data_IF_276607582716
#
_entry.id   IF_276607582716
#
_cell.length_a   1.000
_cell.length_b   1.000
_cell.length_c   1.000
_cell.angle_alpha   90.00
_cell.angle_beta   90.00
_cell.angle_gamma   90.00
#
_symmetry.space_group_name_H-M   'P 1'
#
loop_
_entity.id
_entity.type
_entity.pdbx_description
1 polymer ?
#
# COMPACT_ATOMS: atom_id res chain seq x y z
N UNK A 1 -72.59 12.64 12.02
CA UNK A 1 -73.49 11.88 12.76
C UNK A 1 -72.09 10.33 13.19
N UNK A 2 -71.16 10.65 13.91
CA UNK A 2 -71.67 10.03 15.51
C UNK A 2 -72.20 8.72 15.72
N UNK A 3 -71.81 7.75 16.71
CA UNK A 3 -70.80 7.74 17.84
C UNK A 3 -69.84 6.32 18.32
N UNK A 4 -68.99 6.03 18.40
CA UNK A 4 -68.92 6.21 20.00
C UNK A 4 -68.93 4.85 20.65
N UNK A 5 -68.25 3.93 21.15
CA UNK A 5 -67.90 3.30 22.56
C UNK A 5 -67.56 1.48 22.31
N UNK A 6 -66.21 1.54 22.62
CA UNK A 6 -65.31 1.38 24.12
C UNK A 6 -65.56 -0.05 24.24
N UNK A 7 -64.37 -0.49 24.67
CA UNK A 7 -64.48 -1.47 26.00
C UNK A 7 -63.25 -2.02 25.87
N UNK A 8 -62.64 -1.85 27.46
CA UNK A 8 -61.14 -2.24 27.90
C UNK A 8 -60.68 -3.75 27.82
N UNK A 9 -59.51 -3.84 27.87
CA UNK A 9 -58.85 -4.36 29.56
C UNK A 9 -57.32 -4.46 29.32
N UNK A 10 -56.76 -4.19 30.65
CA UNK A 10 -55.53 -4.90 31.28
C UNK A 10 -54.14 -3.65 31.93
N UNK A 11 -54.08 -3.12 32.58
CA UNK A 11 -53.07 -3.10 33.33
C UNK A 11 -51.58 -2.31 33.28
N UNK A 12 -51.55 -1.62 34.07
CA UNK A 12 -49.95 -0.75 34.33
C UNK A 12 -49.09 -1.52 35.50
N UNK A 13 -48.11 -1.89 34.96
CA UNK A 13 -46.79 -2.13 36.00
C UNK A 13 -45.71 -1.72 36.22
N UNK A 14 -44.93 -1.23 36.86
CA UNK A 14 -43.89 -0.75 36.88
C UNK A 14 -42.10 -1.27 36.62
N UNK A 15 -41.49 -0.65 36.32
CA UNK A 15 -40.09 -1.64 35.56
C UNK A 15 -39.25 -1.74 36.78
N UNK A 16 -38.95 -3.02 37.07
CA UNK A 16 -38.09 -3.73 38.06
C UNK A 16 -36.56 -3.46 37.30
N UNK A 17 -35.63 -3.24 37.85
CA UNK A 17 -33.87 -3.23 37.49
C UNK A 17 -33.39 -4.27 37.76
N UNK A 18 -33.45 -5.50 36.27
CA UNK A 18 -32.19 -6.56 36.38
C UNK A 18 -31.09 -6.15 35.77
N UNK A 19 -29.87 -6.33 36.47
CA UNK A 19 -28.62 -6.28 35.71
C UNK A 19 -27.98 -7.31 35.39
N UNK A 20 -28.00 -7.60 33.80
CA UNK A 20 -27.34 -8.06 32.79
C UNK A 20 -26.12 -7.62 32.94
N UNK A 21 -25.63 -9.27 33.33
CA UNK A 21 -23.54 -8.71 33.19
C UNK A 21 -23.30 -8.98 31.95
N UNK A 22 -22.82 -8.11 31.11
CA UNK A 22 -22.23 -8.45 29.68
C UNK A 22 -21.20 -9.20 29.33
N UNK A 23 -21.16 -10.41 29.02
CA UNK A 23 -20.63 -11.07 28.68
C UNK A 23 -19.61 -10.30 27.50
N UNK A 24 -18.17 -9.75 27.61
CA UNK A 24 -17.71 -9.03 26.44
C UNK A 24 -16.94 -10.36 25.70
N UNK A 25 -17.83 -10.34 24.32
CA UNK A 25 -17.37 -11.52 23.56
C UNK A 25 -15.90 -10.98 22.76
N UNK A 26 -14.52 -11.55 22.76
CA UNK A 26 -13.91 -11.22 22.33
C UNK A 26 -13.68 -11.39 20.84
N UNK A 27 -13.93 -10.32 20.26
CA UNK A 27 -13.79 -10.77 18.58
C UNK A 27 -12.13 -11.10 18.57
N UNK A 28 -11.97 -12.04 17.70
CA UNK A 28 -10.55 -12.40 17.07
C UNK A 28 -9.90 -11.39 16.12
N UNK A 29 -8.90 -10.64 16.79
CA UNK A 29 -8.26 -9.50 15.94
C UNK A 29 -7.92 -10.27 13.89
N UNK A 30 -8.52 -9.35 13.36
CA UNK A 30 -8.61 -9.32 12.11
C UNK A 30 -7.29 -9.49 11.51
N UNK A 31 -5.96 -9.92 10.55
CA UNK A 31 -4.93 -10.12 10.59
C UNK A 31 -4.28 -8.51 10.05
N UNK A 32 -5.21 -7.70 9.56
CA UNK A 32 -4.96 -6.50 9.55
C UNK A 32 -4.56 -5.83 11.52
N UNK A 33 -5.36 -6.18 11.94
CA UNK A 33 -5.10 -5.49 13.35
C UNK A 33 -3.96 -6.10 13.89
N UNK A 34 -3.66 -7.68 13.57
CA UNK A 34 -2.48 -8.24 14.44
C UNK A 34 -1.40 -7.74 13.80
N UNK A 35 -1.19 -7.42 12.80
CA UNK A 35 0.15 -6.61 12.02
C UNK A 35 -0.20 -5.47 11.88
N UNK A 36 -1.24 -4.55 12.63
CA UNK A 36 -0.81 -2.73 13.41
C UNK A 36 -0.58 -3.18 14.53
N UNK A 37 -0.66 -4.17 15.48
CA UNK A 37 -0.39 -4.41 17.24
C UNK A 37 1.12 -5.33 16.94
N UNK A 38 1.40 -5.15 15.76
CA UNK A 38 3.08 -5.82 15.95
C UNK A 38 3.85 -4.88 15.35
N UNK A 39 3.37 -4.05 14.69
CA UNK A 39 4.55 -3.02 14.36
C UNK A 39 4.35 -1.94 15.46
N UNK A 40 3.03 -1.49 16.14
CA UNK A 40 3.44 -1.04 17.83
C UNK A 40 3.80 -1.74 18.79
N UNK A 41 4.02 -2.57 18.53
CA UNK A 41 5.35 -3.53 19.29
C UNK A 41 6.53 -3.27 19.10
N UNK A 42 6.88 -3.65 18.25
CA UNK A 42 8.56 -3.45 18.09
C UNK A 42 8.73 -1.31 18.26
N UNK A 43 8.00 -0.75 17.92
CA UNK A 43 8.28 0.61 17.79
C UNK A 43 8.65 0.89 18.97
N UNK A 44 7.39 0.41 20.03
CA UNK A 44 7.34 0.34 21.32
C UNK A 44 8.20 -0.12 22.41
N UNK A 45 9.31 -1.23 21.54
CA UNK A 45 10.20 -1.99 22.16
C UNK A 45 11.43 -1.20 21.73
N UNK A 46 11.82 -0.27 20.88
CA UNK A 46 12.59 0.82 19.68
C UNK A 46 13.00 1.76 20.92
N UNK A 47 11.48 2.09 21.21
CA UNK A 47 11.46 3.24 21.99
C UNK A 47 11.80 3.58 23.28
N UNK A 48 11.36 2.00 23.96
CA UNK A 48 11.90 1.10 25.27
C UNK A 48 13.62 1.76 25.33
N UNK A 49 14.20 1.05 24.52
CA UNK A 49 15.38 0.59 24.22
C UNK A 49 16.53 2.20 24.06
N UNK A 50 15.44 3.11 23.54
CA UNK A 50 16.40 4.25 23.18
C UNK A 50 16.14 5.32 24.60
N UNK A 51 15.04 5.05 25.12
CA UNK A 51 14.43 6.05 26.63
C UNK A 51 15.24 5.08 27.62
N UNK A 52 15.98 4.52 27.47
CA UNK A 52 16.36 3.44 28.79
C UNK A 52 18.16 4.31 28.56
N UNK A 53 18.18 4.77 30.19
CA UNK A 53 19.07 5.47 30.36
C UNK A 53 20.23 4.13 30.40
N UNK A 54 20.04 2.51 30.93
CA UNK A 54 20.37 1.86 31.28
C UNK A 54 21.43 0.81 30.04
N UNK A 55 20.82 0.89 28.82
CA UNK A 55 21.58 0.34 27.76
C UNK A 55 22.64 0.34 27.41
N UNK A 56 23.18 -1.01 27.83
CA UNK A 56 24.75 -1.32 27.71
C UNK A 56 24.96 -2.42 26.91
N UNK A 57 25.18 -2.27 25.44
CA UNK A 57 25.52 -3.42 24.59
C UNK A 57 26.13 -4.83 24.85
N UNK A 58 27.11 -4.51 26.20
CA UNK A 58 27.89 -5.43 26.78
C UNK A 58 27.02 -6.85 27.70
N UNK A 59 25.81 -6.44 28.09
CA UNK A 59 25.20 -6.81 29.10
C UNK A 59 25.21 -8.20 28.67
N UNK A 60 25.18 -9.46 29.57
CA UNK A 60 24.27 -10.90 29.64
C UNK A 60 22.95 -11.28 29.08
N UNK A 61 22.62 -11.88 28.26
CA UNK A 61 21.63 -12.52 27.56
C UNK A 61 20.39 -12.30 29.04
N UNK A 62 21.01 -12.94 30.54
CA UNK A 62 20.35 -13.14 31.03
C UNK A 62 19.20 -11.67 31.96
N UNK A 63 19.89 -10.71 31.86
CA UNK A 63 19.62 -9.11 31.91
C UNK A 63 18.52 -8.79 31.11
N UNK A 64 17.80 -9.30 30.16
CA UNK A 64 17.20 -9.09 28.66
C UNK A 64 15.22 -8.56 29.18
N UNK A 65 15.33 -9.31 30.25
CA UNK A 65 13.81 -9.80 30.95
C UNK A 65 13.66 -8.23 32.27
N UNK A 66 15.22 -7.59 32.55
CA UNK A 66 14.79 -6.76 33.57
C UNK A 66 14.35 -5.29 32.81
N UNK A 67 13.87 -4.73 31.97
CA UNK A 67 13.23 -3.86 31.59
C UNK A 67 12.07 -3.15 32.50
N UNK A 68 12.29 -2.90 33.62
CA UNK A 68 11.05 -2.55 34.30
C UNK A 68 10.16 -1.54 33.61
N UNK A 69 9.20 -1.35 33.61
CA UNK A 69 8.17 -0.24 32.96
C UNK A 69 9.28 0.91 33.14
N UNK A 70 9.36 1.41 32.25
CA UNK A 70 9.82 3.33 31.74
C UNK A 70 9.06 4.05 32.30
N UNK A 71 9.63 5.16 33.45
CA UNK A 71 8.65 5.83 34.20
C UNK A 71 7.71 6.71 33.44
N UNK A 72 6.75 6.53 33.26
CA UNK A 72 5.81 7.35 32.37
C UNK A 72 5.85 8.62 33.10
N UNK A 73 6.46 9.55 32.31
CA UNK A 73 6.14 10.99 32.27
C UNK A 73 4.98 11.18 32.19
N UNK A 74 3.72 11.58 32.89
CA UNK A 74 2.74 12.09 32.71
C UNK A 74 2.75 13.56 31.90
N UNK A 75 2.15 13.38 30.46
CA UNK A 75 2.50 14.32 29.61
C UNK A 75 1.24 15.77 30.44
N UNK A 76 2.29 16.31 30.80
CA UNK A 76 1.23 17.72 30.98
C UNK A 76 0.38 18.41 29.46
N UNK A 77 -0.77 18.56 29.77
CA UNK A 77 -1.69 18.70 28.87
C UNK A 77 -0.99 20.15 28.50
N UNK A 78 -0.45 20.31 27.61
CA UNK A 78 0.05 21.77 26.94
C UNK A 78 -0.38 21.89 25.96
N UNK A 79 -2.01 22.36 25.75
CA UNK A 79 -2.38 22.88 24.74
C UNK A 79 -2.47 24.38 24.20
N UNK A 80 -1.19 24.50 24.00
CA UNK A 80 -0.44 24.98 22.63
C UNK A 80 -1.07 25.25 21.26
N UNK A 81 -1.68 25.71 20.84
CA UNK A 81 -2.11 26.12 19.72
C UNK A 81 -0.78 27.06 19.02
N UNK A 82 0.16 26.64 18.49
CA UNK A 82 0.90 27.01 17.95
C UNK A 82 0.84 26.73 16.07
N UNK A 83 -0.07 27.38 15.87
CA UNK A 83 0.08 27.73 14.27
C UNK A 83 0.85 27.96 13.69
N UNK A 84 1.47 26.78 13.39
CA UNK A 84 2.79 26.79 12.61
C UNK A 84 2.33 26.49 10.93
N UNK A 85 2.04 27.55 10.56
CA UNK A 85 2.01 27.83 9.12
C UNK A 85 1.60 26.10 8.19
N UNK A 86 0.81 25.93 7.97
CA UNK A 86 0.66 24.47 7.35
C UNK A 86 1.58 24.44 5.70
N UNK A 87 2.41 24.13 5.99
CA UNK A 87 3.29 23.58 4.99
C UNK A 87 2.26 22.44 4.81
N UNK A 88 1.70 22.10 3.63
CA UNK A 88 0.85 21.15 3.28
C UNK A 88 1.56 19.86 3.07
N UNK A 89 2.11 18.92 4.01
CA UNK A 89 2.91 17.63 4.37
C UNK A 89 1.67 17.03 2.84
N UNK A 90 2.72 17.22 1.54
CA UNK A 90 2.28 16.28 0.62
C UNK A 90 2.12 15.36 0.87
N UNK A 91 1.40 14.62 0.37
CA UNK A 91 1.32 12.96 0.70
C UNK A 91 2.07 12.25 -0.37
N UNK A 92 2.20 10.89 -0.35
CA UNK A 92 2.95 10.28 -1.32
C UNK A 92 2.63 10.21 -2.60
N UNK A 93 0.72 10.21 -2.60
CA UNK A 93 0.47 10.50 -3.94
C UNK A 93 0.63 11.62 -4.50
N UNK A 94 0.81 12.57 -3.78
CA UNK A 94 0.97 14.00 -4.43
C UNK A 94 2.25 14.07 -4.72
N UNK A 95 3.06 13.83 -4.59
CA UNK A 95 4.13 13.69 -4.77
C UNK A 95 4.80 12.49 -6.38
N UNK A 96 3.84 11.79 -6.59
CA UNK A 96 3.98 10.68 -7.42
C UNK A 96 3.66 11.59 -9.07
N UNK A 97 4.79 11.52 -9.59
CA UNK A 97 4.71 12.01 -11.12
C UNK A 97 3.85 11.47 -12.04
N UNK A 98 3.66 10.15 -11.42
CA UNK A 98 2.67 8.94 -12.23
C UNK A 98 1.23 8.95 -12.21
N UNK A 99 0.93 9.32 -11.18
CA UNK A 99 -0.55 9.94 -11.10
C UNK A 99 -1.17 10.98 -11.54
N UNK A 100 -2.26 10.89 -12.75
CA UNK A 100 -3.15 11.39 -13.44
C UNK A 100 -3.63 12.83 -12.72
N UNK A 101 -3.95 12.96 -11.37
CA UNK A 101 -4.35 13.56 -10.64
C UNK A 101 -2.81 14.80 -10.64
N UNK A 102 -1.48 14.79 -10.81
CA UNK A 102 -0.69 15.42 -10.08
C UNK A 102 -0.25 16.66 -11.25
N UNK A 103 -0.29 17.96 -11.06
CA UNK A 103 -0.24 18.80 -12.23
C UNK A 103 1.09 18.98 -12.56
N UNK A 104 2.26 18.49 -11.90
CA UNK A 104 3.46 18.38 -12.38
C UNK A 104 3.89 17.16 -12.99
N UNK A 105 3.20 16.27 -13.33
CA UNK A 105 3.30 14.80 -14.40
C UNK A 105 3.65 15.58 -15.74
N UNK A 106 4.50 14.79 -16.39
CA UNK A 106 4.94 15.53 -17.90
C UNK A 106 3.30 14.58 -18.72
N UNK A 107 2.66 15.46 -19.09
CA UNK A 107 1.29 15.16 -19.47
C UNK A 107 1.66 14.30 -21.17
N UNK A 108 2.64 15.56 -21.68
CA UNK A 108 3.05 15.09 -23.45
C UNK A 108 3.43 13.64 -23.17
N UNK A 109 3.57 13.06 -22.42
CA UNK A 109 4.37 11.40 -22.76
C UNK A 109 3.22 10.68 -22.82
N UNK A 110 1.82 11.04 -22.48
CA UNK A 110 0.99 9.97 -22.38
C UNK A 110 0.72 9.63 -23.91
N UNK A 111 0.42 8.78 -24.44
CA UNK A 111 0.29 7.49 -25.86
C UNK A 111 -1.35 7.44 -26.10
N UNK A 112 -1.76 6.99 -24.73
CA UNK A 112 -3.27 6.12 -24.71
C UNK A 112 -3.57 6.23 -23.04
N UNK A 113 -5.02 6.30 -23.22
CA UNK A 113 -5.73 6.78 -21.96
C UNK A 113 -7.06 5.64 -22.17
N UNK A 114 -6.85 4.57 -21.48
CA UNK A 114 -8.06 3.79 -21.39
C UNK A 114 -8.89 3.85 -20.19
N UNK A 115 -9.96 2.86 -19.42
CA UNK A 115 -10.93 3.03 -18.21
C UNK A 115 -10.03 3.20 -16.85
N UNK A 116 -9.05 2.05 -16.78
CA UNK A 116 -8.50 2.27 -15.23
C UNK A 116 -7.06 1.94 -15.53
N UNK A 117 -6.58 2.16 -16.81
CA UNK A 117 -4.94 2.16 -17.13
C UNK A 117 -4.29 2.95 -18.15
N UNK A 118 -3.17 3.60 -18.39
CA UNK A 118 -2.39 4.27 -19.42
C UNK A 118 -1.34 4.11 -20.11
N UNK A 119 -1.20 4.31 -21.01
CA UNK A 119 0.16 4.07 -21.53
C UNK A 119 0.89 5.16 -21.77
N UNK A 120 2.31 5.30 -21.42
CA UNK A 120 3.26 6.70 -21.83
C UNK A 120 4.48 6.21 -22.17
N UNK A 121 5.63 7.44 -22.77
CA UNK A 121 6.56 7.49 -22.73
C UNK A 121 7.23 7.52 -21.57
N UNK A 122 8.73 6.25 -21.05
CA UNK A 122 9.59 6.64 -19.90
C UNK A 122 9.79 8.42 -19.96
N UNK A 123 10.31 8.65 -18.53
CA UNK A 123 10.38 10.94 -18.45
C UNK A 123 11.70 10.70 -18.82
N UNK A 124 12.60 9.56 -18.17
CA UNK A 124 14.35 9.49 -18.89
C UNK A 124 14.56 8.44 -19.91
N UNK A 125 15.83 8.62 -20.69
CA UNK A 125 16.04 8.31 -21.68
C UNK A 125 15.81 6.46 -21.82
N UNK A 126 15.04 6.22 -22.70
CA UNK A 126 14.24 4.56 -22.88
C UNK A 126 15.63 4.19 -22.98
N UNK A 127 15.74 2.77 -22.57
CA UNK A 127 16.58 1.62 -22.58
C UNK A 127 16.54 0.89 -24.33
N UNK A 128 15.38 1.48 -25.15
CA UNK A 128 15.32 0.93 -26.63
C UNK A 128 14.27 1.74 -26.98
N UNK A 129 14.41 2.56 -28.22
CA UNK A 129 13.62 2.95 -29.16
C UNK A 129 12.37 1.82 -29.27
N UNK A 130 10.98 2.56 -28.82
CA UNK A 130 9.49 2.13 -28.71
C UNK A 130 9.47 1.95 -27.35
N UNK A 131 10.10 2.14 -26.30
CA UNK A 131 9.66 1.79 -25.02
C UNK A 131 8.83 2.04 -24.84
N UNK A 132 7.97 1.73 -23.91
CA UNK A 132 6.47 2.05 -23.53
C UNK A 132 6.18 1.96 -22.26
N UNK A 133 5.98 2.65 -21.22
CA UNK A 133 5.15 1.70 -19.53
C UNK A 133 3.74 1.75 -19.65
N UNK A 134 3.28 0.74 -18.98
CA UNK A 134 2.06 0.85 -18.60
C UNK A 134 1.73 1.05 -17.11
N UNK A 135 0.50 1.69 -16.92
CA UNK A 135 0.57 2.50 -15.85
C UNK A 135 -1.09 2.24 -15.38
N UNK A 136 -1.52 1.88 -14.00
CA UNK A 136 -2.91 2.01 -13.69
C UNK A 136 -3.44 3.54 -13.17
N UNK A 137 -4.09 3.99 -13.36
CA UNK A 137 -4.48 5.26 -13.39
C UNK A 137 -4.97 5.44 -11.43
N UNK A 138 -5.21 4.47 -10.81
CA UNK A 138 -5.21 4.17 -9.27
C UNK A 138 -3.60 4.32 -8.85
N UNK A 139 -3.17 5.01 -7.74
CA UNK A 139 -1.96 5.09 -7.55
C UNK A 139 -1.90 3.42 -5.95
N UNK A 140 -1.69 2.44 -6.86
CA UNK A 140 -1.30 1.21 -6.61
C UNK A 140 0.83 0.91 -6.45
N UNK A 141 0.94 -0.01 -5.68
CA UNK A 141 2.47 -0.20 -5.32
C UNK A 141 2.64 -1.46 -6.66
N UNK A 142 2.00 -2.03 -6.82
CA UNK A 142 2.06 -3.54 -7.38
C UNK A 142 1.25 -3.97 -8.20
N UNK A 143 1.04 -4.67 -9.10
CA UNK A 143 0.34 -5.48 -9.85
C UNK A 143 -0.39 -6.52 -8.91
N UNK A 144 0.52 -6.72 -7.90
CA UNK A 144 -0.55 -7.38 -7.00
C UNK A 144 -1.45 -6.86 -6.21
N UNK A 145 -1.45 -6.17 -5.97
CA UNK A 145 -2.78 -4.79 -5.49
C UNK A 145 -3.43 -4.41 -5.93
N UNK A 146 -3.99 -4.94 -7.59
CA UNK A 146 -5.17 -3.72 -8.00
C UNK A 146 -5.81 -5.16 -8.51
N UNK A 147 -6.77 -4.37 -8.99
CA UNK A 147 -8.58 -5.27 -9.08
C UNK A 147 -8.06 -5.97 -10.60
N UNK A 148 -9.04 -6.51 -10.80
CA UNK A 148 -9.08 -8.18 -12.02
C UNK A 148 -9.49 -6.90 -13.52
N UNK A 149 -10.43 -5.79 -13.07
CA UNK A 149 -10.84 -5.34 -14.51
C UNK A 149 -9.62 -4.13 -14.67
N UNK A 150 -8.87 -4.01 -13.78
CA UNK A 150 -7.70 -3.21 -14.12
C UNK A 150 -6.56 -4.10 -15.32
N UNK A 151 -6.29 -5.20 -14.28
CA UNK A 151 -5.45 -6.27 -14.74
C UNK A 151 -5.53 -6.46 -16.31
N UNK A 152 -7.08 -6.78 -16.67
CA UNK A 152 -7.61 -7.33 -18.01
C UNK A 152 -7.27 -6.30 -19.08
N UNK A 153 -7.19 -4.72 -18.56
CA UNK A 153 -7.16 -3.67 -19.43
C UNK A 153 -5.33 -3.48 -19.65
N UNK A 154 -4.85 -3.71 -18.57
CA UNK A 154 -3.07 -3.97 -18.84
C UNK A 154 -2.93 -5.41 -19.80
N UNK A 155 -3.36 -6.70 -19.44
CA UNK A 155 -3.30 -7.13 -20.63
C UNK A 155 -3.82 -7.35 -21.89
N UNK A 156 -4.81 -6.27 -22.08
CA UNK A 156 -5.13 -6.20 -23.36
C UNK A 156 -4.28 -4.88 -24.17
N UNK A 157 -3.56 -4.03 -23.32
CA UNK A 157 -2.36 -2.98 -24.07
C UNK A 157 -1.34 -4.19 -24.21
N UNK A 158 -1.05 -4.61 -23.16
CA UNK A 158 0.00 -6.00 -23.68
C UNK A 158 -0.49 -7.03 -24.73
N UNK A 159 -1.20 -6.96 -25.09
CA UNK A 159 -2.06 -7.92 -26.36
C UNK A 159 -1.25 -6.86 -27.43
N UNK A 160 -1.89 -5.59 -27.57
CA UNK A 160 -1.71 -4.51 -28.69
C UNK A 160 -0.43 -4.10 -29.05
N UNK A 161 0.43 -4.60 -27.88
CA UNK A 161 1.91 -3.91 -27.73
C UNK A 161 2.19 -5.19 -28.16
N UNK A 162 2.47 -6.16 -28.53
CA UNK A 162 2.83 -7.68 -28.40
C UNK A 162 2.40 -7.52 -30.48
N UNK A 163 1.16 -7.36 -30.35
CA UNK A 163 0.71 -7.34 -31.86
C UNK A 163 1.51 -6.47 -32.97
N UNK A 164 1.59 -4.66 -32.17
CA UNK A 164 2.11 -3.91 -33.22
C UNK A 164 3.54 -4.36 -33.49
N UNK A 165 4.37 -4.76 -32.48
CA UNK A 165 5.77 -5.49 -32.65
C UNK A 165 6.35 -6.23 -33.26
N UNK A 166 5.46 -7.04 -33.34
CA UNK A 166 5.39 -8.78 -34.02
C UNK A 166 5.28 -8.23 -36.11
N UNK A 167 4.56 -7.09 -36.07
CA UNK A 167 4.64 -6.01 -36.95
C UNK A 167 6.10 -5.87 -37.66
N UNK A 168 7.02 -5.40 -36.72
CA UNK A 168 8.24 -4.99 -36.50
C UNK A 168 9.70 -5.96 -36.52
N UNK A 169 8.88 -7.42 -37.05
CA UNK A 169 9.66 -8.75 -36.18
C UNK A 169 10.46 -7.97 -34.90
N UNK A 170 10.10 -7.79 -33.92
CA UNK A 170 10.31 -7.73 -32.72
C UNK A 170 9.46 -8.61 -31.98
N UNK A 171 9.48 -8.69 -30.48
CA UNK A 171 9.04 -9.60 -29.41
C UNK A 171 9.28 -8.35 -28.43
N UNK A 172 8.15 -8.73 -27.33
CA UNK A 172 8.23 -7.57 -25.82
C UNK A 172 8.85 -8.18 -24.76
N UNK A 173 9.66 -7.83 -24.18
CA UNK A 173 9.54 -8.12 -22.60
C UNK A 173 9.43 -7.13 -21.49
N UNK A 174 8.10 -7.45 -20.97
CA UNK A 174 7.47 -6.91 -19.90
C UNK A 174 7.78 -7.01 -18.52
N UNK A 175 8.26 -6.19 -17.84
CA UNK A 175 9.05 -6.20 -16.66
C UNK A 175 7.92 -5.16 -15.38
N UNK A 176 7.85 -5.76 -14.31
CA UNK A 176 7.81 -4.80 -13.37
C UNK A 176 8.37 -5.11 -11.77
N UNK A 177 9.24 -3.35 -11.26
CA UNK A 177 9.90 -3.48 -10.58
C UNK A 177 9.40 -3.20 -9.42
N UNK A 178 9.47 -4.03 -8.36
CA UNK A 178 8.31 -3.05 -7.01
C UNK A 178 9.95 -3.87 -6.46
N UNK A 179 10.27 -2.20 -5.53
CA UNK A 179 11.06 -1.99 -4.36
C UNK A 179 10.50 -1.70 -3.25
N UNK A 180 10.94 -1.61 -1.80
CA UNK A 180 11.02 -0.79 -0.98
C UNK A 180 9.32 -0.65 -0.88
N UNK A 181 8.22 -1.29 -0.89
CA UNK A 181 7.23 -1.30 -0.24
C UNK A 181 6.96 -0.64 1.02
N UNK A 182 7.30 -1.44 2.20
CA UNK A 182 7.33 -0.85 3.44
C UNK A 182 7.40 0.79 3.21
N UNK A 183 8.35 1.69 2.44
CA UNK A 183 9.05 2.77 3.22
C UNK A 183 8.51 3.61 1.91
N UNK A 184 8.57 3.50 0.85
CA UNK A 184 7.71 4.48 -0.26
C UNK A 184 6.89 3.70 -1.22
N UNK A 185 5.12 3.71 -1.02
CA UNK A 185 4.76 3.45 -2.02
C UNK A 185 4.70 4.45 -3.70
N UNK A 186 5.65 3.78 -4.43
CA UNK A 186 5.99 4.11 -5.68
C UNK A 186 4.76 3.73 -6.55
N UNK A 187 4.10 4.25 -7.90
CA UNK A 187 3.26 3.95 -8.13
C UNK A 187 4.11 2.29 -9.13
N UNK A 188 2.89 1.39 -9.71
CA UNK A 188 3.22 0.34 -10.32
C UNK A 188 3.55 0.84 -11.84
N UNK A 189 4.48 0.31 -12.13
CA UNK A 189 4.86 0.83 -13.40
C UNK A 189 5.42 -0.78 -14.07
N UNK A 190 5.06 -1.15 -15.29
CA UNK A 190 5.08 -2.28 -15.96
C UNK A 190 5.93 -1.57 -17.40
N UNK A 191 6.94 -2.00 -17.51
CA UNK A 191 7.58 -1.38 -18.73
C UNK A 191 7.49 -2.61 -19.79
N UNK A 192 7.49 -1.85 -20.61
CA UNK A 192 7.23 -2.74 -22.39
C UNK A 192 8.54 -2.20 -22.94
N UNK A 193 9.23 -3.00 -23.06
CA UNK A 193 10.87 -3.45 -23.78
C UNK A 193 11.09 -4.12 -25.38
N UNK A 194 10.27 -3.25 -26.05
CA UNK A 194 10.75 -4.29 -27.67
C UNK A 194 11.89 -4.74 -27.75
N UNK A 195 12.24 -5.60 -28.44
CA UNK A 195 13.72 -6.45 -28.89
C UNK A 195 13.38 -7.36 -29.62
N UNK A 196 14.85 -7.89 -30.69
CA UNK A 196 14.49 -8.10 -31.51
C UNK A 196 14.27 -9.69 -30.94
N UNK A 197 13.72 -10.54 -32.24
CA UNK A 197 13.49 -12.20 -31.79
C UNK A 197 14.33 -12.78 -31.36
N UNK A 198 15.72 -12.64 -31.96
CA UNK A 198 16.89 -13.40 -30.97
C UNK A 198 17.32 -13.33 -30.18
N UNK A 199 17.10 -11.60 -29.51
CA UNK A 199 17.74 -11.71 -27.67
C UNK A 199 16.75 -11.90 -27.05
N UNK A 200 14.86 -12.20 -27.69
CA UNK A 200 13.58 -12.67 -26.56
C UNK A 200 13.94 -13.65 -26.91
N UNK A 201 14.73 -14.61 -27.56
CA UNK A 201 14.70 -16.36 -27.23
C UNK A 201 15.58 -16.34 -26.37
N UNK A 202 16.77 -15.94 -26.14
CA UNK A 202 17.80 -15.79 -25.04
C UNK A 202 17.36 -15.05 -23.92
N UNK A 203 16.63 -14.19 -23.75
CA UNK A 203 16.03 -13.64 -22.16
C UNK A 203 15.55 -14.40 -20.92
N UNK A 204 14.94 -15.65 -21.47
CA UNK A 204 15.07 -16.52 -20.28
C UNK A 204 15.88 -17.10 -19.89
N UNK A 205 16.84 -17.26 -20.52
CA UNK A 205 18.45 -18.03 -20.13
C UNK A 205 19.06 -17.44 -18.91
N UNK A 206 18.98 -15.95 -19.52
CA UNK A 206 19.66 -14.51 -18.58
C UNK A 206 18.67 -14.45 -17.85
N UNK A 207 17.51 -14.35 -17.41
CA UNK A 207 16.54 -13.85 -16.33
C UNK A 207 16.81 -15.52 -15.42
N UNK A 208 17.33 -16.73 -15.74
CA UNK A 208 17.53 -17.89 -15.03
C UNK A 208 18.94 -17.90 -14.52
N UNK A 209 19.81 -17.40 -15.13
CA UNK A 209 21.49 -17.49 -14.94
C UNK A 209 21.50 -16.14 -13.51
N UNK A 210 20.22 -14.81 -13.95
CA UNK A 210 20.93 -13.34 -13.02
C UNK A 210 20.29 -13.62 -11.50
N UNK A 211 19.40 -14.58 -11.59
CA UNK A 211 18.62 -15.08 -9.84
C UNK A 211 20.01 -14.82 -9.19
N UNK A 212 19.63 -13.98 -8.16
CA UNK A 212 20.65 -13.93 -6.99
C UNK A 212 20.72 -15.23 -6.47
N UNK A 213 21.77 -15.36 -6.38
CA UNK A 213 21.49 -16.84 -5.29
C UNK A 213 21.28 -16.55 -4.15
N UNK A 214 20.08 -17.15 -3.83
CA UNK A 214 19.78 -17.29 -2.63
C UNK A 214 20.14 -16.47 -1.51
N UNK A 215 20.23 -15.26 -1.13
CA UNK A 215 21.07 -14.68 0.11
C UNK A 215 20.92 -15.76 1.51
N UNK A 216 22.29 -16.85 1.33
CA UNK A 216 22.48 -17.66 2.61
C UNK A 216 21.79 -16.49 3.73
N UNK A 217 21.35 -17.53 4.44
CA UNK A 217 20.92 -17.00 5.85
C UNK A 217 22.13 -16.84 6.65
#
# INVERSE_FOLDING_TARGET
>A
MESVLDDQDTSVDDPRHEKGRRSIRHTKPVAADRRKGEKDADLHAADLIVRSKHYNMSRSVEDEYNLGDAPRRKSKEAHEEKSTTHTHILTQKDRCLYCLENPSRPKHLVVAIGNFTYLMLPQFEPVVPGHFIILPLQHESATRGIDRNIWEEIRNFKKCLLKMFAQQDKDVIFMETVICLAKQRRHCIIECIPVPLEVSNKAPMYFKKWQPSASHP
#
